data_IF_055706370477
#
_entry.id   IF_055706370477
#
_cell.length_a   1.000
_cell.length_b   1.000
_cell.length_c   1.000
_cell.angle_alpha   90.00
_cell.angle_beta   90.00
_cell.angle_gamma   90.00
#
_symmetry.space_group_name_H-M   'P 1'
#
loop_
_entity.id
_entity.type
_entity.pdbx_description
1 polymer ?
#
# COMPACT_ATOMS: atom_id res chain seq x y z
N UNK A 1 19.21 17.21 20.49
CA UNK A 1 18.65 15.72 20.01
C UNK A 1 17.36 16.19 18.79
N UNK A 2 17.74 15.99 17.83
CA UNK A 2 16.80 16.07 16.87
C UNK A 2 15.56 15.00 16.85
N UNK A 3 14.68 15.43 17.12
CA UNK A 3 13.62 14.48 17.23
C UNK A 3 13.33 14.01 15.99
N UNK A 4 13.85 13.34 15.23
CA UNK A 4 13.37 12.79 13.92
C UNK A 4 12.43 12.55 14.21
N UNK A 5 11.25 12.89 14.19
CA UNK A 5 9.50 12.96 13.75
C UNK A 5 9.76 11.30 13.41
N UNK A 6 9.56 10.09 13.63
CA UNK A 6 9.81 9.20 12.72
C UNK A 6 8.03 8.81 12.64
N UNK A 7 8.24 9.49 11.41
CA UNK A 7 6.77 9.80 10.61
C UNK A 7 6.18 8.38 10.80
N UNK A 8 5.12 8.01 11.76
CA UNK A 8 5.11 6.54 12.24
C UNK A 8 3.96 5.97 11.45
N UNK A 9 4.61 5.07 10.16
CA UNK A 9 3.94 4.42 8.80
C UNK A 9 3.49 3.11 9.85
N UNK A 10 2.26 3.20 9.52
CA UNK A 10 1.27 1.79 10.13
C UNK A 10 1.49 0.89 8.65
N UNK A 11 1.73 -0.40 8.82
CA UNK A 11 1.86 -1.27 7.61
C UNK A 11 0.38 -1.93 7.37
N UNK A 12 -0.39 -0.92 6.96
CA UNK A 12 -1.84 -1.54 6.26
C UNK A 12 -2.41 -3.00 5.41
N UNK A 13 -3.26 -3.29 5.11
CA UNK A 13 -3.64 -4.39 4.57
C UNK A 13 -4.94 -3.99 3.91
N UNK A 14 -5.06 -4.28 2.55
CA UNK A 14 -5.96 -3.70 1.61
C UNK A 14 -6.42 -4.94 0.33
N UNK A 15 -7.65 -5.69 0.13
CA UNK A 15 -7.50 -5.91 -1.09
C UNK A 15 -8.51 -5.08 -2.23
N UNK A 16 -7.44 -5.04 -3.32
CA UNK A 16 -8.19 -4.38 -4.80
C UNK A 16 -8.40 -5.39 -5.78
N UNK A 17 -9.36 -5.15 -6.73
CA UNK A 17 -9.33 -5.99 -8.03
C UNK A 17 -8.58 -5.98 -8.92
N UNK A 18 -7.94 -7.40 -9.78
CA UNK A 18 -6.74 -7.55 -10.05
C UNK A 18 -5.60 -8.12 -9.94
N UNK A 19 -4.70 -8.20 -10.62
CA UNK A 19 -3.76 -9.14 -10.12
C UNK A 19 -2.20 -8.42 -10.01
N UNK A 20 -1.32 -9.20 -9.32
CA UNK A 20 -0.16 -8.43 -9.26
C UNK A 20 1.05 -8.44 -10.28
N UNK A 21 0.42 -8.77 -11.88
CA UNK A 21 1.21 -8.94 -12.86
C UNK A 21 2.03 -8.06 -13.57
N UNK A 22 2.01 -6.89 -12.96
CA UNK A 22 2.60 -5.40 -13.66
C UNK A 22 3.20 -4.99 -12.24
N UNK A 23 4.76 -4.74 -12.23
CA UNK A 23 5.09 -4.08 -10.93
C UNK A 23 4.60 -4.17 -9.99
N UNK A 24 5.11 -4.95 -9.45
CA UNK A 24 4.51 -5.41 -7.54
C UNK A 24 4.56 -4.53 -6.91
N UNK A 25 4.77 -3.07 -6.91
CA UNK A 25 4.96 -1.75 -6.03
C UNK A 25 3.78 -0.88 -6.31
N UNK A 26 3.80 -0.28 -7.95
CA UNK A 26 3.12 0.66 -8.61
C UNK A 26 1.59 0.64 -8.24
N UNK A 27 1.06 -0.51 -8.55
CA UNK A 27 -0.33 -1.12 -8.58
C UNK A 27 -0.91 -0.77 -6.80
N UNK A 28 -0.38 -1.06 -6.25
CA UNK A 28 -0.91 -1.16 -4.65
C UNK A 28 -0.65 0.54 -4.35
N UNK A 29 0.32 1.33 -4.69
CA UNK A 29 0.72 2.60 -4.21
C UNK A 29 -0.77 3.50 -4.99
N UNK A 30 -0.92 3.01 -6.44
CA UNK A 30 -1.96 3.91 -7.15
C UNK A 30 -3.40 3.59 -6.72
N UNK A 31 -3.57 2.08 -6.25
CA UNK A 31 -4.71 1.64 -5.66
C UNK A 31 -5.17 2.32 -4.50
N UNK A 32 -4.09 2.62 -3.50
CA UNK A 32 -4.48 3.52 -2.52
C UNK A 32 -4.84 4.97 -2.88
N UNK A 33 -3.83 5.26 -3.61
CA UNK A 33 -4.17 7.18 -3.86
C UNK A 33 -4.92 7.09 -4.88
N UNK A 34 -5.86 6.40 -5.93
CA UNK A 34 -7.16 6.67 -6.45
C UNK A 34 -8.36 5.77 -5.70
N UNK A 35 -8.15 4.87 -4.95
CA UNK A 35 -9.20 4.42 -4.61
C UNK A 35 -9.53 5.26 -3.18
N UNK A 36 -8.75 5.54 -2.30
CA UNK A 36 -8.75 5.89 -0.80
C UNK A 36 -8.12 7.00 -0.58
N UNK A 37 -7.89 7.77 -1.76
CA UNK A 37 -7.18 8.86 -1.89
C UNK A 37 -5.66 8.92 -0.41
N UNK A 38 -5.28 7.99 0.04
CA UNK A 38 -4.46 7.93 0.64
C UNK A 38 -3.11 7.53 -0.12
N UNK A 39 -1.67 8.43 0.51
CA UNK A 39 -0.26 7.74 0.06
C UNK A 39 -0.19 7.08 0.97
N UNK A 40 0.62 5.94 -0.38
CA UNK A 40 1.00 4.78 0.44
C UNK A 40 2.40 4.34 -0.41
N UNK A 41 3.13 3.80 0.85
CA UNK A 41 4.68 3.52 0.45
C UNK A 41 5.19 2.33 0.92
N UNK A 42 6.11 1.97 0.24
CA UNK A 42 6.70 0.44 0.73
C UNK A 42 5.79 -0.75 0.41
N UNK A 43 5.11 -0.87 -0.73
CA UNK A 43 3.74 -1.68 -1.03
C UNK A 43 4.40 -3.30 -1.46
N UNK A 44 3.92 -4.18 -0.53
CA UNK A 44 3.93 -5.61 -1.09
C UNK A 44 2.77 -6.11 -1.65
N UNK A 45 2.56 -6.38 -3.06
CA UNK A 45 1.60 -6.81 -3.90
C UNK A 45 1.53 -8.26 -3.34
N UNK A 46 0.76 -9.20 -2.86
CA UNK A 46 0.22 -10.72 -2.78
C UNK A 46 -0.87 -10.85 -3.60
N UNK A 47 -0.05 -11.94 -4.69
CA UNK A 47 -1.82 -12.18 -5.24
C UNK A 47 -2.55 -13.29 -4.32
N UNK A 48 -3.80 -13.02 -4.49
CA UNK A 48 -5.09 -13.81 -4.22
C UNK A 48 -5.89 -13.56 -4.82
N UNK A 49 -7.10 -14.74 -4.70
CA UNK A 49 -7.72 -15.30 -5.57
C UNK A 49 -9.05 -13.79 -6.25
N UNK A 50 -8.78 -13.79 -7.64
CA UNK A 50 -9.14 -12.48 -8.27
C UNK A 50 -8.73 -11.12 -7.71
N UNK A 51 -8.01 -11.36 -6.57
CA UNK A 51 -7.77 -9.76 -6.53
C UNK A 51 -6.31 -10.03 -6.14
N UNK A 52 -5.83 -8.76 -5.89
CA UNK A 52 -4.19 -8.36 -5.38
C UNK A 52 -4.43 -7.94 -4.00
N UNK A 53 -3.90 -8.71 -2.95
CA UNK A 53 -3.75 -8.06 -1.73
C UNK A 53 -2.68 -6.90 -1.41
N UNK A 54 -2.74 -5.81 -0.99
CA UNK A 54 -1.94 -4.65 -0.95
C UNK A 54 -1.39 -4.45 0.77
N UNK A 55 0.02 -4.58 1.00
CA UNK A 55 0.59 -4.46 2.48
C UNK A 55 1.16 -3.16 1.97
N UNK A 56 0.68 -2.60 2.73
CA UNK A 56 1.68 -0.83 2.34
C UNK A 56 1.73 0.42 3.67
N UNK A 57 2.68 0.71 3.95
CA UNK A 57 2.76 1.78 5.00
C UNK A 57 2.25 3.21 4.89
N UNK A 58 1.20 3.10 5.34
CA UNK A 58 0.45 4.63 5.52
C UNK A 58 0.58 5.40 6.98
N UNK A 59 0.37 6.52 7.07
CA UNK A 59 0.35 7.06 8.39
C UNK A 59 -1.25 7.02 9.18
N UNK A 60 -1.90 6.46 8.34
CA UNK A 60 -3.24 5.52 8.98
C UNK A 60 -3.72 4.63 8.02
N UNK A 61 -4.53 3.81 8.67
CA UNK A 61 -5.52 2.56 8.14
C UNK A 61 -7.10 2.98 8.22
#
# INVERSE_FOLDING_TARGET
SQEVEVNMMTRCRKGFPGSCFNAGKTPCEDAYSRSLNKTARNCRCIPADRQRLCYCDLSKC
#
